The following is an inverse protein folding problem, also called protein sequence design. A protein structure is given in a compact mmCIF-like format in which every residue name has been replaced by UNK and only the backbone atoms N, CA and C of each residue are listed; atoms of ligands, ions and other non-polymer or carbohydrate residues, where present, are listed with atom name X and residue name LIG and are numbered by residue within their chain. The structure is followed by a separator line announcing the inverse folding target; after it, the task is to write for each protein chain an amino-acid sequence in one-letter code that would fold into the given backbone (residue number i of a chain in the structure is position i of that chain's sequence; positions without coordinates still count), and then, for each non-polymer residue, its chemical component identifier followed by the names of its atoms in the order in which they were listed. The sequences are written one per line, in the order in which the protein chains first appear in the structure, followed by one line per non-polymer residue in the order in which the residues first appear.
data_IF_036494364556
#
_entry.id   IF_036494364556
#
_cell.length_a   1.000
_cell.length_b   1.000
_cell.length_c   1.000
_cell.angle_alpha   90.00
_cell.angle_beta   90.00
_cell.angle_gamma   90.00
#
_symmetry.space_group_name_H-M   'P 1'
#
loop_
_entity.id
_entity.type
_entity.pdbx_description
1 polymer ?
#
# COMPACT_ATOMS: atom_id res chain seq x y z
N UNK A 1 -13.11 -9.81 29.39
CA UNK A 1 -13.23 -10.21 27.87
C UNK A 1 -13.88 -10.36 26.79
N UNK A 2 -14.03 -9.63 25.70
CA UNK A 2 -15.22 -10.01 24.69
C UNK A 2 -14.57 -11.09 23.97
N UNK A 3 -15.03 -12.15 23.31
CA UNK A 3 -13.68 -13.11 23.17
C UNK A 3 -13.82 -11.98 21.44
N UNK A 4 -12.45 -12.03 20.58
CA UNK A 4 -12.47 -11.38 19.32
C UNK A 4 -13.02 -12.35 18.36
N UNK A 5 -14.24 -12.28 17.82
CA UNK A 5 -14.85 -13.20 17.13
C UNK A 5 -13.73 -13.07 15.23
N UNK A 6 -13.52 -13.94 15.05
CA UNK A 6 -13.09 -14.23 13.42
C UNK A 6 -13.86 -13.31 12.58
N UNK A 7 -13.15 -12.21 12.07
CA UNK A 7 -14.50 -11.24 11.42
C UNK A 7 -13.73 -11.25 10.07
N UNK A 8 -14.18 -11.25 8.95
CA UNK A 8 -14.08 -11.22 7.04
C UNK A 8 -14.26 -9.57 6.89
N UNK A 9 -13.83 -8.59 6.25
CA UNK A 9 -14.08 -7.57 5.61
C UNK A 9 -13.62 -7.50 4.45
N UNK A 10 -13.45 -6.85 3.40
CA UNK A 10 -13.64 -6.07 2.01
C UNK A 10 -13.81 -4.66 1.48
N UNK A 11 -13.24 -5.02 0.50
CA UNK A 11 -12.80 -3.29 0.00
C UNK A 11 -12.96 -3.63 -1.38
N UNK A 12 -13.85 -2.81 -1.93
CA UNK A 12 -14.34 -2.95 -3.94
C UNK A 12 -13.76 -1.86 -3.94
N UNK A 13 -12.58 -1.06 -4.90
CA UNK A 13 -12.57 0.01 -5.26
C UNK A 13 -12.26 0.42 -6.85
N UNK A 14 -12.40 1.21 -7.37
CA UNK A 14 -11.99 2.11 -8.46
C UNK A 14 -10.83 3.10 -8.43
N UNK A 15 -9.98 2.93 -8.73
CA UNK A 15 -8.66 4.01 -8.92
C UNK A 15 -8.79 5.11 -10.01
N UNK A 16 -8.41 5.83 -10.53
CA UNK A 16 -7.95 6.12 -11.40
C UNK A 16 -6.45 5.79 -12.36
N UNK A 17 -5.66 5.62 -11.58
CA UNK A 17 -4.73 4.99 -11.64
C UNK A 17 -4.54 4.14 -10.57
N UNK A 18 -3.45 3.19 -10.43
CA UNK A 18 -3.04 2.30 -9.60
C UNK A 18 -1.28 2.78 -9.61
N UNK A 19 -0.79 3.15 -8.26
CA UNK A 19 0.09 3.38 -8.19
C UNK A 19 0.99 2.59 -6.93
N UNK A 20 2.17 2.54 -6.75
CA UNK A 20 2.86 2.25 -5.82
C UNK A 20 4.05 2.71 -5.17
N UNK A 21 4.09 3.04 -4.57
CA UNK A 21 5.22 3.89 -4.14
C UNK A 21 5.70 4.75 -5.30
N UNK A 22 4.57 5.89 -5.93
CA UNK A 22 4.65 6.70 -7.09
C UNK A 22 5.17 6.31 -7.90
N UNK A 23 5.36 4.85 -8.32
CA UNK A 23 5.54 4.32 -9.85
C UNK A 23 3.76 3.84 -10.33
N UNK A 24 3.58 4.09 -11.50
CA UNK A 24 2.24 3.55 -11.90
C UNK A 24 2.51 2.07 -12.17
N UNK A 25 1.48 1.38 -11.87
CA UNK A 25 1.52 -0.12 -12.23
C UNK A 25 0.35 -0.17 -13.28
N UNK A 26 -0.43 0.91 -13.49
CA UNK A 26 -1.61 0.95 -14.52
C UNK A 26 -1.41 1.44 -15.65
N UNK A 27 -0.22 1.62 -16.14
CA UNK A 27 0.19 2.71 -17.45
C UNK A 27 -0.55 3.62 -17.09
N UNK A 28 -1.11 4.34 -16.29
CA UNK A 28 -1.57 5.84 -16.12
C UNK A 28 -3.57 5.48 -16.06
N UNK A 29 -3.83 4.32 -16.49
CA UNK A 29 -5.02 3.94 -16.74
C UNK A 29 -5.83 3.60 -15.34
N UNK A 30 -7.34 3.59 -15.41
CA UNK A 30 -8.28 3.18 -14.16
C UNK A 30 -8.18 1.96 -13.74
N UNK A 31 -7.84 1.42 -12.83
CA UNK A 31 -8.13 -0.10 -12.46
C UNK A 31 -8.83 -0.36 -11.12
N UNK A 32 -9.65 -1.43 -11.41
CA UNK A 32 -10.57 -2.02 -9.90
C UNK A 32 -9.87 -3.06 -9.19
N UNK A 33 -9.93 -2.66 -7.78
CA UNK A 33 -8.69 -3.37 -6.55
C UNK A 33 -9.96 -3.79 -5.89
N UNK A 34 -9.39 -5.10 -5.71
CA UNK A 34 -10.55 -5.83 -4.57
C UNK A 34 -9.32 -6.15 -3.02
N UNK A 35 -9.74 -5.74 -2.23
CA UNK A 35 -9.41 -6.53 -1.14
C UNK A 35 -10.08 -7.27 -0.25
N UNK A 36 -9.14 -8.19 0.59
CA UNK A 36 -9.80 -8.80 1.61
C UNK A 36 -9.00 -9.30 2.51
N UNK A 37 -9.62 -8.96 3.94
CA UNK A 37 -9.25 -9.13 5.32
C UNK A 37 -9.84 -10.23 6.09
N UNK A 38 -9.13 -10.79 6.78
CA UNK A 38 -9.52 -12.13 7.38
C UNK A 38 -8.58 -11.54 9.08
N UNK A 39 -9.59 -11.52 9.82
CA UNK A 39 -9.25 -11.12 11.38
C UNK A 39 -9.23 -12.46 11.90
N UNK A 40 -8.40 -12.68 12.95
CA UNK A 40 -8.34 -14.48 13.49
C UNK A 40 -8.26 -14.10 14.75
N UNK A 41 -8.34 -15.57 16.05
CA UNK A 41 -7.98 -14.72 16.89
C UNK A 41 -7.17 -14.36 17.46
N UNK A 42 -6.59 -13.61 18.88
CA UNK A 42 -5.32 -13.56 19.30
C UNK A 42 -4.36 -12.36 18.49
N UNK A 43 -5.18 -11.68 17.54
CA UNK A 43 -4.70 -10.58 16.93
C UNK A 43 -4.18 -11.13 15.67
N UNK A 44 -4.26 -12.89 15.32
CA UNK A 44 -3.63 -12.78 14.08
C UNK A 44 -4.71 -12.79 12.97
N UNK A 45 -3.80 -11.89 11.58
CA UNK A 45 -4.32 -11.67 10.88
C UNK A 45 -3.93 -12.04 9.07
N UNK A 46 -4.75 -12.23 8.47
CA UNK A 46 -4.23 -13.00 6.89
C UNK A 46 -5.44 -12.26 6.08
N UNK A 47 -4.73 -12.24 4.50
CA UNK A 47 -5.57 -11.36 3.63
C UNK A 47 -4.72 -11.27 2.50
N UNK A 48 -5.74 -11.10 1.41
CA UNK A 48 -5.21 -11.05 -0.18
C UNK A 48 -5.85 -9.44 -1.15
N UNK A 49 -5.19 -9.46 -1.89
CA UNK A 49 -5.07 -7.90 -2.66
C UNK A 49 -4.99 -8.27 -4.51
N UNK A 50 -5.94 -8.15 -4.94
CA UNK A 50 -5.86 -8.28 -6.64
C UNK A 50 -5.74 -6.96 -7.12
N UNK A 51 -5.50 -6.76 -8.25
CA UNK A 51 -5.90 -5.75 -8.80
C UNK A 51 -5.09 -5.81 -10.52
N UNK A 52 -5.51 -5.37 -11.69
CA UNK A 52 -4.82 -5.22 -12.89
C UNK A 52 -3.64 -4.54 -13.06
N UNK A 53 -2.27 -5.19 -13.11
CA UNK A 53 -1.22 -4.61 -13.64
C UNK A 53 -0.35 -4.51 -14.74
N UNK A 54 0.25 -3.26 -15.01
CA UNK A 54 1.25 -3.29 -16.55
C UNK A 54 2.09 -3.28 -15.74
N UNK A 55 3.23 -4.28 -16.45
CA UNK A 55 4.72 -4.11 -16.39
C UNK A 55 5.38 -4.24 -17.65
N UNK A 56 5.82 -2.99 -17.92
CA UNK A 56 6.47 -3.05 -19.38
C UNK A 56 5.48 -2.41 -20.26
N UNK A 57 5.32 -3.41 -21.30
CA UNK A 57 3.66 -3.35 -22.66
C UNK A 57 2.87 -4.36 -21.54
N UNK A 58 3.02 -5.33 -20.95
CA UNK A 58 2.56 -6.32 -20.68
C UNK A 58 1.24 -6.31 -19.27
N UNK A 59 -0.06 -6.32 -19.87
CA UNK A 59 -1.06 -6.04 -18.87
C UNK A 59 -1.38 -7.54 -18.45
N UNK A 60 -1.32 -8.00 -17.17
CA UNK A 60 -1.50 -8.92 -16.37
C UNK A 60 -2.32 -8.47 -14.28
N UNK A 61 -2.44 -9.54 -13.95
CA UNK A 61 -2.80 -9.41 -12.72
C UNK A 61 -1.75 -9.45 -11.62
N UNK A 62 -2.07 -8.26 -10.76
CA UNK A 62 -0.89 -8.79 -9.31
C UNK A 62 -2.24 -8.97 -8.20
N UNK A 63 -1.54 -10.14 -7.80
CA UNK A 63 -1.73 -10.78 -6.62
C UNK A 63 -1.20 -10.47 -5.48
N UNK A 64 -1.53 -9.83 -4.25
CA UNK A 64 -0.89 -9.84 -2.88
C UNK A 64 -1.37 -10.55 -2.14
N UNK A 65 -0.59 -11.49 -1.04
CA UNK A 65 -1.28 -12.50 0.02
C UNK A 65 -0.31 -11.89 1.34
N UNK A 66 -0.92 -11.63 2.08
CA UNK A 66 -0.38 -11.52 3.23
C UNK A 66 -0.72 -12.06 4.79
N UNK A 67 -0.43 -11.69 5.55
CA UNK A 67 -0.22 -12.23 7.12
C UNK A 67 0.05 -11.72 8.18
N UNK A 68 0.04 -11.51 9.16
CA UNK A 68 0.67 -11.06 10.34
C UNK A 68 -0.01 -11.08 11.88
N UNK A 69 0.54 -10.57 12.70
CA UNK A 69 0.15 -10.40 14.30
C UNK A 69 0.19 -8.89 14.40
N UNK A 70 -1.11 -8.44 14.77
CA UNK A 70 -1.22 -7.26 15.39
C UNK A 70 -1.87 -6.98 16.62
N UNK A 71 -1.42 -5.99 17.73
CA UNK A 71 -1.67 -5.75 19.02
C UNK A 71 -2.07 -4.36 19.42
N UNK A 72 -2.49 -4.21 20.30
CA UNK A 72 -1.99 -2.87 21.42
C UNK A 72 -1.72 -2.72 22.62
N UNK A 73 -0.53 -2.10 22.26
CA UNK A 73 0.15 -1.74 24.08
C UNK A 73 -0.47 -1.02 24.95
N UNK A 74 0.00 -1.27 26.27
CA UNK A 74 -0.74 -0.66 27.37
C UNK A 74 -0.59 0.84 27.32
N UNK A 75 0.17 1.72 26.26
CA UNK A 75 0.24 3.19 26.17
C UNK A 75 -0.75 3.71 25.31
N UNK A 76 -1.64 2.33 24.47
CA UNK A 76 -2.79 2.84 23.17
C UNK A 76 -1.69 2.73 21.89
N UNK A 77 -0.11 2.50 21.83
CA UNK A 77 0.24 2.51 20.85
C UNK A 77 -0.27 1.10 20.06
N UNK A 78 -0.80 0.80 18.76
CA UNK A 78 -0.90 -0.56 18.25
C UNK A 78 0.59 -0.75 17.30
N UNK A 79 0.57 -2.28 17.24
CA UNK A 79 1.99 -2.13 16.63
C UNK A 79 1.51 -3.85 15.58
N UNK A 80 2.21 -4.02 14.08
CA UNK A 80 1.78 -4.67 13.53
C UNK A 80 3.28 -5.27 13.39
N UNK A 81 3.23 -6.78 12.85
CA UNK A 81 4.45 -7.16 11.98
C UNK A 81 3.67 -8.32 11.45
N UNK A 82 4.45 -8.84 10.02
CA UNK A 82 3.81 -9.60 9.08
C UNK A 82 4.73 -10.27 8.32
N UNK A 83 4.38 -10.80 6.97
CA UNK A 83 5.03 -11.37 5.78
C UNK A 83 3.95 -10.81 4.83
N UNK A 84 4.23 -10.56 3.26
CA UNK A 84 3.48 -10.60 2.90
C UNK A 84 4.45 -11.16 0.80
N UNK A 85 3.62 -11.69 0.26
CA UNK A 85 4.05 -12.24 -1.22
C UNK A 85 2.94 -11.52 -2.12
N UNK A 86 3.83 -10.85 -3.29
CA UNK A 86 3.45 -10.55 -4.41
C UNK A 86 3.82 -11.53 -5.45
N UNK A 87 2.65 -11.22 -6.14
CA UNK A 87 2.98 -12.71 -7.38
C UNK A 87 2.07 -11.53 -8.90
N UNK A 88 2.91 -12.08 -9.87
CA UNK A 88 2.60 -11.44 -10.96
C UNK A 88 2.07 -12.74 -11.97
N UNK A 89 0.51 -12.85 -12.26
CA UNK A 89 0.29 -14.05 -12.90
C UNK A 89 0.97 -14.53 -14.06
N UNK A 90 1.36 -13.11 -15.17
CA UNK A 90 2.40 -13.77 -16.44
C UNK A 90 3.70 -13.44 -16.71
N UNK A 91 4.02 -12.98 -15.34
CA UNK A 91 5.78 -12.58 -15.10
C UNK A 91 6.16 -12.81 -13.77
N UNK A 92 6.08 -14.07 -13.42
CA UNK A 92 6.62 -14.54 -12.51
C UNK A 92 8.48 -14.28 -11.77
N UNK A 93 9.22 -13.41 -12.48
CA UNK A 93 10.27 -13.13 -12.70
C UNK A 93 10.35 -11.63 -11.59
N UNK A 94 9.16 -11.00 -11.86
CA UNK A 94 8.80 -9.66 -10.74
C UNK A 94 8.41 -10.57 -9.54
N UNK A 95 8.07 -11.33 -9.09
CA UNK A 95 7.20 -11.97 -7.96
C UNK A 95 8.46 -11.18 -6.44
N UNK A 96 7.64 -11.06 -5.86
CA UNK A 96 8.56 -10.66 -4.56
C UNK A 96 8.19 -10.69 -3.29
N UNK A 97 8.97 -11.14 -1.70
CA UNK A 97 8.69 -11.17 -0.58
C UNK A 97 8.71 -9.79 -0.21
N UNK A 98 7.99 -9.48 1.28
CA UNK A 98 8.43 -8.56 2.25
C UNK A 98 7.86 -8.82 3.70
N UNK A 99 8.86 -8.43 4.61
CA UNK A 99 8.45 -8.54 6.23
C UNK A 99 8.07 -6.88 6.27
N UNK A 100 7.25 -6.86 6.99
CA UNK A 100 6.54 -5.88 7.49
C UNK A 100 6.56 -5.48 8.83
N UNK A 101 7.03 -4.13 9.48
CA UNK A 101 6.73 -4.09 11.22
C UNK A 101 6.40 -2.36 10.79
N UNK A 102 5.19 -2.70 11.95
CA UNK A 102 4.64 -1.18 11.81
C UNK A 102 3.92 -0.55 13.38
N UNK A 103 4.20 0.79 13.74
CA UNK A 103 3.57 1.17 14.81
C UNK A 103 2.38 2.24 14.09
N UNK A 104 1.13 2.77 15.04
CA UNK A 104 -0.02 3.33 14.74
C UNK A 104 -0.60 4.04 15.89
N UNK A 105 -0.52 5.37 15.81
CA UNK A 105 -1.66 5.64 16.93
C UNK A 105 -2.92 6.55 16.37
N UNK A 106 -3.65 6.82 16.89
CA UNK A 106 -4.68 7.31 16.14
C UNK A 106 -5.04 8.26 14.80
N UNK A 107 -4.10 8.59 14.67
CA UNK A 107 -4.45 9.71 13.16
C UNK A 107 -2.68 9.08 12.51
N UNK A 108 -1.97 8.33 12.74
CA UNK A 108 -0.44 8.42 12.06
C UNK A 108 -0.15 7.03 12.65
N UNK A 109 0.50 6.91 11.18
CA UNK A 109 1.51 5.40 11.38
C UNK A 109 2.57 5.51 10.89
N UNK A 110 3.54 4.75 11.09
CA UNK A 110 4.91 4.59 10.73
C UNK A 110 4.89 2.73 10.12
N UNK A 111 5.34 2.24 8.88
CA UNK A 111 5.87 1.36 8.65
C UNK A 111 6.87 0.91 8.05
N UNK A 112 8.36 -0.17 8.23
CA UNK A 112 9.18 -0.30 7.58
C UNK A 112 8.34 -1.55 6.88
N UNK A 113 8.96 -1.99 5.58
CA UNK A 113 8.91 -2.96 4.71
C UNK A 113 10.45 -3.26 4.36
N UNK A 114 10.62 -4.84 4.71
CA UNK A 114 12.23 -4.93 4.29
C UNK A 114 11.68 -6.17 3.03
N UNK A 115 12.71 -6.00 1.63
CA UNK A 115 12.22 -7.30 0.67
C UNK A 115 14.07 -7.39 0.61
N UNK A 116 14.34 -8.86 0.27
CA UNK A 116 15.06 -9.32 -0.12
C UNK A 116 15.61 -9.67 -1.65
N UNK A 117 14.26 -9.67 -2.55
CA UNK A 117 14.21 -9.73 -3.48
C UNK A 117 13.05 -8.80 -3.96
N UNK A 118 13.21 -7.61 -4.34
CA UNK A 118 11.78 -6.31 -4.60
C UNK A 118 12.01 -6.11 -6.12
N UNK A 119 10.66 -6.96 -6.65
CA UNK A 119 10.33 -7.45 -8.55
C UNK A 119 11.64 -8.34 -8.85
N UNK A 120 11.78 -9.28 -7.80
CA UNK A 120 12.77 -10.22 -8.31
C UNK A 120 14.37 -10.22 -8.17
N UNK A 121 15.10 -8.81 -7.95
CA UNK A 121 15.95 -8.45 -8.17
C UNK A 121 17.27 -8.13 -6.77
N UNK A 122 16.44 -6.84 -6.55
CA UNK A 122 17.03 -6.33 -4.93
C UNK A 122 16.37 -6.14 -3.72
N UNK A 123 17.85 -5.80 -2.80
CA UNK A 123 17.38 -5.96 -1.74
C UNK A 123 16.79 -4.23 -1.39
N UNK A 124 15.58 -4.38 -0.46
CA UNK A 124 15.00 -3.14 -0.45
C UNK A 124 14.76 -2.60 0.71
N UNK A 125 14.83 -1.51 1.52
CA UNK A 125 14.38 -1.11 2.86
C UNK A 125 13.00 0.13 2.28
N UNK A 126 11.85 -0.11 2.40
CA UNK A 126 10.48 1.12 2.38
C UNK A 126 10.08 1.42 3.96
N UNK A 127 10.28 2.82 4.49
CA UNK A 127 9.60 3.22 5.41
C UNK A 127 7.96 4.00 5.18
N UNK A 128 7.48 3.46 5.17
CA UNK A 128 5.90 4.50 4.77
C UNK A 128 5.51 5.22 5.99
N UNK A 129 5.20 5.95 5.98
CA UNK A 129 4.52 7.38 6.82
C UNK A 129 3.51 7.44 6.28
N UNK A 130 1.99 7.34 7.37
CA UNK A 130 0.60 7.82 6.98
C UNK A 130 -0.11 8.63 8.11
N UNK A 131 -0.32 10.03 7.69
CA UNK A 131 -1.44 10.51 8.88
C UNK A 131 -2.52 11.76 7.94
N UNK A 132 -3.96 11.44 8.87
CA UNK A 132 -4.84 12.37 8.66
C UNK A 132 -5.32 13.34 9.61
N UNK A 133 -5.81 13.96 9.14
CA UNK A 133 -6.59 15.33 9.88
C UNK A 133 -8.25 15.45 9.84
N UNK A 134 -8.61 15.04 10.16
CA UNK A 134 -10.53 15.62 10.51
C UNK A 134 -10.64 16.84 9.89
N UNK A 135 -11.19 17.14 9.12
CA UNK A 135 -11.85 18.08 8.82
C UNK A 135 -13.10 18.75 8.80
N UNK A 136 -14.09 17.56 8.93
CA UNK A 136 -15.06 17.11 9.91
C UNK A 136 -15.78 16.15 10.09
N UNK A 137 -17.21 15.56 10.43
CA UNK A 137 -17.47 14.06 10.49
C UNK A 137 -17.02 13.14 9.12
N UNK A 138 -17.07 14.01 8.03
CA UNK A 138 -17.02 13.05 6.78
C UNK A 138 -16.22 13.40 5.96
N UNK A 139 -15.11 14.62 6.40
CA UNK A 139 -13.88 14.96 5.14
C UNK A 139 -12.79 15.02 6.25
N UNK A 140 -11.66 14.52 5.44
CA UNK A 140 -10.33 14.56 5.78
C UNK A 140 -9.44 14.65 5.10
N UNK A 141 -8.52 15.13 5.55
CA UNK A 141 -7.09 15.42 4.82
C UNK A 141 -6.44 15.03 5.26
N UNK A 142 -5.76 13.96 3.79
CA UNK A 142 -4.78 12.75 4.07
C UNK A 142 -3.10 12.76 3.68
N UNK A 143 -2.12 12.49 4.16
CA UNK A 143 -0.80 12.57 4.05
C UNK A 143 -0.32 11.53 3.80
N UNK A 144 0.63 11.34 3.16
CA UNK A 144 1.61 9.86 2.40
C UNK A 144 2.82 10.75 2.28
N UNK A 145 3.76 9.70 3.35
CA UNK A 145 5.27 10.14 2.79
C UNK A 145 6.06 8.67 2.74
N UNK A 146 6.55 8.05 1.39
CA UNK A 146 7.44 6.80 1.73
C UNK A 146 8.64 6.97 1.02
N UNK A 147 9.65 6.17 1.61
CA UNK A 147 11.57 6.56 1.40
C UNK A 147 11.53 4.77 0.93
N UNK A 148 12.07 4.58 -0.16
CA UNK A 148 12.54 3.45 -0.31
C UNK A 148 14.14 3.50 -0.73
N UNK A 149 14.86 2.53 -0.06
CA UNK A 149 16.21 2.50 -0.29
C UNK A 149 16.71 1.45 -0.61
N UNK A 150 17.48 0.83 -2.06
CA UNK A 150 17.54 0.15 -2.09
C UNK A 150 19.43 -0.15 -2.12
N UNK A 151 19.86 -1.50 -1.37
CA UNK A 151 20.64 -2.13 -1.36
C UNK A 151 22.15 -2.91 -1.63
N UNK A 152 22.91 -2.49 -2.15
CA UNK A 152 24.14 -2.85 -3.22
C UNK A 152 24.32 -2.26 -4.16
N UNK A 153 25.32 -2.84 -5.08
CA UNK A 153 25.73 -2.41 -6.48
C UNK A 153 24.27 -1.73 -7.31
N UNK A 154 24.03 -0.68 -7.40
CA UNK A 154 22.93 -0.34 -8.51
C UNK A 154 23.39 0.37 -8.46
N UNK A 155 23.19 0.88 -9.98
CA UNK A 155 23.91 1.95 -10.74
C UNK A 155 22.85 3.02 -10.98
N UNK A 156 21.67 2.77 -10.40
CA UNK A 156 20.68 4.00 -10.36
C UNK A 156 20.62 4.97 -8.75
N UNK A 157 19.78 6.26 -8.40
CA UNK A 157 19.17 6.71 -7.17
C UNK A 157 19.22 5.50 -6.26
N UNK A 158 20.20 5.44 -4.88
CA UNK A 158 19.66 4.09 -4.18
C UNK A 158 18.06 4.69 -3.33
N UNK A 159 17.92 6.40 -3.44
CA UNK A 159 16.77 6.32 -2.79
C UNK A 159 15.66 7.09 -3.60
N UNK A 160 14.45 6.55 -3.45
CA UNK A 160 13.20 6.92 -4.42
C UNK A 160 12.61 7.62 -2.82
N UNK A 161 11.62 9.02 -2.90
CA UNK A 161 10.95 9.00 -2.36
C UNK A 161 9.46 9.62 -2.42
N UNK A 162 8.51 8.71 -2.19
CA UNK A 162 6.99 9.09 -2.24
C UNK A 162 6.84 10.10 -1.62
N UNK A 163 5.38 11.05 -2.72
CA UNK A 163 4.40 12.05 -1.51
C UNK A 163 3.43 11.90 -1.80
N UNK A 164 2.14 11.91 -1.23
CA UNK A 164 1.22 12.09 -1.84
C UNK A 164 0.49 13.09 -0.15
N UNK A 165 -0.41 14.03 -0.84
CA UNK A 165 -1.48 14.74 -0.29
C UNK A 165 -2.70 14.43 -0.64
N UNK A 166 -3.83 14.41 -0.21
CA UNK A 166 -5.42 14.61 -0.59
C UNK A 166 -6.37 14.48 0.17
N UNK A 167 -7.74 14.80 -0.20
CA UNK A 167 -8.79 14.81 0.37
C UNK A 167 -9.84 13.69 0.67
N UNK A 168 -10.26 12.80 1.98
CA UNK A 168 -11.30 11.87 1.69
C UNK A 168 -12.45 11.82 2.39
N UNK A 169 -13.36 11.47 1.67
CA UNK A 169 -14.73 12.04 2.03
C UNK A 169 -15.69 11.01 2.18
N UNK A 170 -16.32 10.19 3.45
CA UNK A 170 -16.84 8.87 3.27
C UNK A 170 -18.22 8.96 3.75
N UNK A 171 -19.04 8.47 2.88
CA UNK A 171 -20.81 8.33 3.39
C UNK A 171 -21.18 7.05 3.18
N UNK A 172 -21.47 6.74 4.51
CA UNK A 172 -21.38 4.88 4.86
C UNK A 172 -20.64 4.45 4.32
N UNK A 173 -20.59 3.01 3.92
CA UNK A 173 -19.66 2.49 3.01
C UNK A 173 -19.10 2.48 2.02
N UNK A 174 -19.06 3.77 1.78
CA UNK A 174 -18.62 4.42 0.53
C UNK A 174 -17.40 5.66 0.86
N UNK A 175 -16.10 5.20 0.58
CA UNK A 175 -15.05 6.66 0.90
C UNK A 175 -14.80 7.06 -0.89
N UNK A 176 -14.64 8.40 -1.21
CA UNK A 176 -14.75 9.13 -2.33
C UNK A 176 -12.85 10.12 -1.78
N UNK A 177 -11.79 9.66 -3.00
CA UNK A 177 -11.04 10.68 -2.15
C UNK A 177 -9.99 11.27 -3.24
N UNK A 178 -9.75 12.17 -3.58
CA UNK A 178 -8.71 13.05 -4.79
C UNK A 178 -7.54 13.51 -4.01
N UNK A 179 -6.30 12.86 -4.84
CA UNK A 179 -4.95 13.16 -4.32
C UNK A 179 -4.03 14.03 -5.16
N UNK A 180 -3.12 15.02 -4.88
CA UNK A 180 -1.87 15.24 -5.73
C UNK A 180 -0.97 13.98 -5.06
N UNK A 181 0.21 13.34 -5.77
CA UNK A 181 1.65 12.91 -5.35
C UNK A 181 2.43 13.03 -6.26
N UNK A 182 3.39 12.75 -5.90
CA UNK A 182 4.74 12.91 -6.51
C UNK A 182 5.94 12.06 -6.21
N UNK A 183 6.97 11.51 -7.15
CA UNK A 183 7.73 10.95 -6.68
C UNK A 183 9.38 11.91 -7.34
N UNK A 184 10.07 11.46 -6.02
CA UNK A 184 11.09 12.73 -5.97
C UNK A 184 12.64 11.36 -6.36
N UNK A 185 13.63 11.79 -6.44
CA UNK A 185 15.03 11.34 -6.80
C UNK A 185 14.44 9.92 -8.11
N UNK A 186 14.14 10.07 -8.80
CA UNK A 186 13.38 8.68 -9.51
C UNK A 186 14.27 8.69 -10.96
N UNK A 187 15.05 8.04 -11.25
CA UNK A 187 16.05 7.47 -12.64
C UNK A 187 15.02 8.24 -13.61
N UNK A 188 16.32 8.71 -14.71
CA UNK A 188 15.38 9.60 -15.97
C UNK A 188 15.56 7.72 -17.16
N UNK A 189 14.31 7.74 -17.12
CA UNK A 189 14.09 6.45 -18.15
C UNK A 189 14.09 5.23 -17.45
N UNK A 190 13.60 5.37 -15.94
CA UNK A 190 13.08 4.24 -15.53
C UNK A 190 11.53 4.11 -15.55
N UNK A 191 11.12 3.27 -14.39
CA UNK A 191 9.51 2.91 -14.43
C UNK A 191 9.12 4.18 -14.51
N UNK A 192 7.53 3.98 -15.64
CA UNK A 192 6.77 4.89 -15.26
C UNK A 192 6.22 5.72 -13.95
N UNK A 193 6.50 6.88 -13.63
CA UNK A 193 5.94 7.52 -12.66
C UNK A 193 3.92 7.77 -12.56
N UNK A 194 3.81 7.55 -11.44
CA UNK A 194 2.37 7.62 -11.09
C UNK A 194 2.04 9.55 -11.69
N UNK A 195 0.78 9.72 -11.94
CA UNK A 195 0.35 11.08 -12.42
C UNK A 195 0.24 12.23 -11.29
N UNK A 196 0.04 12.98 -11.34
CA UNK A 196 0.40 14.10 -10.19
C UNK A 196 -1.23 14.08 -9.30
N UNK A 197 -2.12 14.06 -9.96
CA UNK A 197 -3.67 14.16 -9.92
C UNK A 197 -3.83 12.57 -9.82
N UNK A 198 -4.30 12.22 -8.91
CA UNK A 198 -5.39 10.75 -8.56
C UNK A 198 -6.59 10.72 -7.77
N UNK A 199 -7.64 10.04 -7.96
CA UNK A 199 -9.01 9.58 -7.58
C UNK A 199 -9.10 8.94 -7.69
N UNK A 200 -10.21 8.09 -6.21
CA UNK A 200 -10.48 6.79 -6.35
C UNK A 200 -12.14 6.69 -5.48
N UNK A 201 -12.34 6.07 -5.92
CA UNK A 201 -14.20 5.70 -5.29
C UNK A 201 -14.27 4.16 -5.09
N UNK A 202 -14.49 3.62 -3.71
CA UNK A 202 -14.71 2.74 -3.08
C UNK A 202 -15.61 2.42 -1.79
N UNK A 203 -16.06 0.52 -1.80
CA UNK A 203 -17.02 0.40 -1.15
C UNK A 203 -16.56 -0.75 0.07
N UNK A 204 -16.87 -0.78 1.26
CA UNK A 204 -16.40 -1.48 2.21
C UNK A 204 -18.20 -2.02 2.29
N UNK A 205 -17.77 -3.56 2.67
CA UNK A 205 -18.46 -4.85 2.96
C UNK A 205 -18.30 -5.84 4.06
#
# INVERSE_FOLDING_TARGET
MVPACAQTSGNLQLVSEYAVRGISLSAGHPAVQLRIDHDLDDGWYAGGFASPATLGERSQAQLIFYGGRAGRLASGLSWDAGISRTAFLRDRGYDYTEFHAGLALDRASVRLFLSPAYYGEERTAYLDLNAFHPLDDRLRLTFHAGVLHTFGAYAGPRDRTDLRIGLASTFGDCTVQVGWQTLLHAEHGGPPRARALTGSAGIRF
#
